data_IF_590542735719
#
_entry.id   IF_590542735719
#
_cell.length_a   1.000
_cell.length_b   1.000
_cell.length_c   1.000
_cell.angle_alpha   90.00
_cell.angle_beta   90.00
_cell.angle_gamma   90.00
#
_symmetry.space_group_name_H-M   'P 1'
#
loop_
_entity.id
_entity.type
_entity.pdbx_description
1 polymer ?
#
# COMPACT_ATOMS: atom_id res chain seq x y z
N UNK A 1 -14.14 -2.92 13.12
CA UNK A 1 -13.20 -1.82 13.65
C UNK A 1 -12.86 -0.99 12.59
N UNK A 2 -13.40 0.35 12.66
CA UNK A 2 -13.12 1.32 11.50
C UNK A 2 -11.48 2.37 12.43
N UNK A 3 -10.73 1.89 11.30
CA UNK A 3 -9.19 2.65 11.81
C UNK A 3 -9.67 4.49 11.06
N UNK A 4 -8.79 5.60 11.50
CA UNK A 4 -8.60 6.62 11.06
C UNK A 4 -8.14 6.61 9.43
N UNK A 5 -8.39 7.11 8.07
CA UNK A 5 -7.29 7.26 7.15
C UNK A 5 -6.45 7.50 7.18
N UNK A 6 -5.46 6.73 6.48
CA UNK A 6 -4.16 7.06 6.63
C UNK A 6 -3.71 7.33 5.33
N UNK A 7 -2.70 8.85 5.04
CA UNK A 7 -1.99 8.87 4.23
C UNK A 7 -0.48 8.70 4.05
N UNK A 8 -0.36 7.46 2.59
CA UNK A 8 1.23 7.00 2.92
C UNK A 8 2.19 7.80 1.82
N UNK A 9 3.07 8.31 1.74
CA UNK A 9 3.00 9.34 0.40
C UNK A 9 4.76 7.86 -0.03
N UNK A 10 4.40 7.03 -1.83
CA UNK A 10 4.84 6.32 -1.23
C UNK A 10 6.53 6.83 -2.53
N UNK A 11 5.67 7.86 -3.11
CA UNK A 11 7.12 8.54 -4.63
C UNK A 11 6.70 9.99 -3.79
N UNK A 12 8.03 11.00 -3.39
CA UNK A 12 7.60 11.96 -3.60
C UNK A 12 8.38 13.12 -4.58
N UNK A 13 8.79 12.29 -5.66
CA UNK A 13 8.98 12.65 -6.92
C UNK A 13 10.02 11.63 -8.04
N UNK A 14 10.22 11.75 -8.93
CA UNK A 14 11.47 10.99 -10.12
C UNK A 14 12.35 10.35 -8.96
N UNK A 15 13.18 11.12 -8.96
CA UNK A 15 14.49 10.59 -8.30
C UNK A 15 13.84 10.08 -6.62
N UNK A 16 12.69 9.01 -6.92
CA UNK A 16 12.83 8.66 -5.13
C UNK A 16 13.17 7.22 -5.63
N UNK A 17 13.28 6.83 -3.67
CA UNK A 17 13.91 5.05 -3.54
C UNK A 17 13.26 3.88 -4.75
N UNK A 18 12.15 4.36 -4.99
CA UNK A 18 11.98 3.02 -5.77
C UNK A 18 11.65 3.79 -7.43
N UNK A 19 12.27 2.80 -8.16
CA UNK A 19 12.49 3.06 -9.59
C UNK A 19 11.47 3.00 -9.91
N UNK A 20 10.22 2.69 -9.42
CA UNK A 20 9.05 2.56 -10.09
C UNK A 20 8.46 4.23 -10.19
N UNK A 21 9.20 5.18 -9.18
CA UNK A 21 8.49 6.47 -9.19
C UNK A 21 9.13 7.25 -10.51
N UNK A 22 9.55 6.42 -11.25
CA UNK A 22 9.57 7.13 -12.91
C UNK A 22 8.96 6.70 -13.58
N UNK A 23 7.79 5.31 -13.61
CA UNK A 23 7.53 4.89 -14.78
C UNK A 23 6.28 5.62 -15.13
N UNK A 24 5.96 5.89 -16.70
CA UNK A 24 4.87 6.27 -17.24
C UNK A 24 3.80 5.36 -17.35
N UNK A 25 3.06 6.24 -17.85
CA UNK A 25 1.59 5.24 -18.26
C UNK A 25 2.29 4.46 -19.49
N UNK A 26 1.75 3.85 -19.71
CA UNK A 26 1.59 2.24 -20.44
C UNK A 26 2.94 1.29 -20.10
N UNK A 27 3.92 1.85 -19.14
CA UNK A 27 4.87 0.94 -19.09
C UNK A 27 4.86 -0.04 -17.95
N UNK A 28 5.87 -1.00 -17.89
CA UNK A 28 5.44 -2.47 -17.20
C UNK A 28 6.47 -2.12 -16.22
N UNK A 29 5.68 -2.29 -14.74
CA UNK A 29 6.24 -1.95 -13.62
C UNK A 29 6.33 -3.43 -13.09
N UNK A 30 7.76 -4.07 -13.46
CA UNK A 30 8.00 -5.45 -12.73
C UNK A 30 9.15 -5.26 -11.76
N UNK A 31 8.59 -5.35 -10.73
CA UNK A 31 10.46 -5.12 -9.37
C UNK A 31 9.75 -5.87 -8.41
N UNK A 32 10.57 -6.44 -7.20
CA UNK A 32 10.50 -6.61 -6.09
C UNK A 32 10.99 -5.31 -4.93
N UNK A 33 9.75 -5.50 -4.17
CA UNK A 33 10.15 -4.89 -2.75
C UNK A 33 10.45 -5.06 -1.69
N UNK A 34 11.34 -5.15 -0.84
CA UNK A 34 11.74 -5.67 0.62
C UNK A 34 10.17 -5.04 1.48
N UNK A 35 9.78 -5.06 2.43
CA UNK A 35 8.75 -4.83 3.44
C UNK A 35 9.29 -5.56 4.53
N UNK A 36 9.44 -4.82 5.99
CA UNK A 36 9.56 -5.24 7.49
C UNK A 36 8.82 -4.58 8.04
N UNK A 37 7.78 -5.06 8.74
CA UNK A 37 7.17 -4.83 10.03
C UNK A 37 7.20 -5.03 11.14
N UNK A 38 7.26 -3.97 11.97
CA UNK A 38 7.28 -4.37 13.55
C UNK A 38 5.97 -4.72 14.01
N UNK A 39 5.72 -6.21 14.22
CA UNK A 39 4.34 -7.01 14.48
C UNK A 39 3.52 -6.42 15.25
N UNK A 40 2.68 -5.35 14.88
CA UNK A 40 1.80 -4.67 15.87
C UNK A 40 0.89 -6.04 16.36
N UNK A 41 0.62 -5.80 17.47
CA UNK A 41 -0.23 -6.58 18.59
C UNK A 41 -1.50 -6.62 17.72
N UNK A 42 -1.84 -6.72 16.56
CA UNK A 42 -3.25 -7.00 16.03
C UNK A 42 -4.09 -8.04 16.89
N UNK A 43 -5.38 -7.48 17.64
CA UNK A 43 -6.21 -9.04 18.11
C UNK A 43 -6.20 -9.74 17.06
N UNK A 44 -6.83 -11.00 17.51
CA UNK A 44 -7.30 -11.78 16.35
C UNK A 44 -8.51 -11.46 15.52
N UNK A 45 -9.04 -11.76 13.96
CA UNK A 45 -9.87 -11.56 13.38
C UNK A 45 -9.78 -11.67 12.41
N UNK A 46 -10.92 -10.67 11.42
CA UNK A 46 -10.76 -10.41 10.00
C UNK A 46 -10.66 -8.51 10.04
N UNK A 47 -9.96 -8.35 9.18
CA UNK A 47 -9.76 -6.85 8.92
C UNK A 47 -9.83 -6.62 7.82
N UNK A 48 -10.31 -5.20 7.41
CA UNK A 48 -10.50 -4.92 5.88
C UNK A 48 -9.50 -3.83 5.37
N UNK A 49 -8.81 -3.87 4.80
CA UNK A 49 -7.90 -2.39 4.58
C UNK A 49 -8.47 -2.16 3.01
N UNK A 50 -8.88 -0.82 2.52
CA UNK A 50 -8.95 -0.39 1.60
C UNK A 50 -7.95 0.32 1.00
N UNK A 51 -7.08 0.14 0.06
CA UNK A 51 -6.01 1.40 -0.84
C UNK A 51 -6.39 1.84 -1.80
N UNK A 52 -6.27 3.25 -1.47
CA UNK A 52 -6.75 4.06 -3.25
C UNK A 52 -5.24 4.75 -3.03
N UNK A 53 -4.85 4.53 -4.72
CA UNK A 53 -3.41 4.69 -4.91
C UNK A 53 -3.65 6.30 -6.01
N UNK A 54 -3.34 7.19 -5.46
CA UNK A 54 -3.60 8.33 -6.46
C UNK A 54 -2.09 8.37 -6.50
N UNK A 55 -1.49 9.21 -7.98
CA UNK A 55 -0.60 9.29 -8.86
C UNK A 55 -0.78 10.66 -10.25
N UNK A 56 0.42 11.09 -10.67
CA UNK A 56 0.45 11.86 -11.63
C UNK A 56 0.36 13.37 -10.95
N UNK A 57 0.33 14.24 -12.05
CA UNK A 57 0.04 15.62 -12.12
C UNK A 57 -0.86 16.04 -13.02
N UNK A 58 -2.33 16.25 -12.92
CA UNK A 58 -3.15 16.30 -11.20
C UNK A 58 -2.74 15.11 -11.02
N UNK A 59 -3.27 14.95 -9.78
CA UNK A 59 -3.20 13.09 -8.99
C UNK A 59 -4.56 12.50 -9.45
N UNK A 60 -4.68 11.71 -10.14
CA UNK A 60 -5.60 10.76 -10.43
C UNK A 60 -5.99 9.50 -9.92
N UNK A 61 -6.50 8.71 -9.46
CA UNK A 61 -6.88 7.48 -8.74
C UNK A 61 -6.13 6.68 -9.98
N UNK A 62 -4.73 5.87 -9.61
CA UNK A 62 -4.38 4.72 -10.12
C UNK A 62 -4.86 3.30 -10.03
N UNK A 63 -5.55 3.32 -8.98
CA UNK A 63 -6.28 2.02 -8.45
C UNK A 63 -6.79 2.49 -6.93
N UNK A 64 -8.00 1.57 -6.70
CA UNK A 64 -9.00 0.89 -5.25
C UNK A 64 -8.82 -0.41 -5.13
N UNK A 65 -7.91 -1.09 -4.19
CA UNK A 65 -7.90 -2.43 -3.92
C UNK A 65 -8.30 -2.39 -2.20
N UNK A 66 -9.56 -3.36 -2.29
CA UNK A 66 -9.83 -3.89 -1.13
C UNK A 66 -9.38 -5.15 -0.59
N UNK A 67 -8.48 -5.05 0.61
CA UNK A 67 -8.10 -6.06 0.89
C UNK A 67 -8.37 -6.88 2.60
N UNK A 68 -8.72 -7.94 2.28
CA UNK A 68 -9.33 -9.12 3.59
C UNK A 68 -8.27 -9.54 3.80
N UNK A 69 -7.82 -9.21 5.49
CA UNK A 69 -6.51 -10.08 5.81
C UNK A 69 -6.99 -10.72 7.35
N UNK A 70 -6.54 -12.05 7.36
CA UNK A 70 -7.14 -12.81 8.51
C UNK A 70 -5.80 -13.40 9.44
N UNK A 71 -6.32 -12.27 10.17
CA UNK A 71 -5.36 -12.98 11.50
C UNK A 71 -5.73 -14.21 12.36
N UNK A 72 -5.26 -14.95 11.92
CA UNK A 72 -5.25 -16.23 12.98
C UNK A 72 -5.12 -16.22 14.03
N UNK A 73 -6.15 -17.15 15.17
CA UNK A 73 -6.06 -17.41 16.32
C UNK A 73 -4.33 -17.82 16.73
N UNK A 74 -4.16 -18.86 15.94
CA UNK A 74 -3.34 -20.26 16.37
C UNK A 74 -2.21 -19.64 16.38
N UNK A 75 -1.70 -18.64 15.94
CA UNK A 75 -0.10 -17.68 15.83
C UNK A 75 -0.68 -16.61 16.99
N UNK A 76 0.36 -16.52 17.85
CA UNK A 76 0.86 -15.54 18.71
C UNK A 76 2.15 -14.57 19.06
#
# INVERSE_FOLDING_TARGET
MDFPMRKEVVCRGSDDLYSFCRALKGETVNTAISFSFRGLRFSKGRYRCVVEALSGDPEEVLFCLNFTIIHHPDFN
#
